data_IF_991423703678
#
_entry.id   IF_991423703678
#
_cell.length_a   1.000
_cell.length_b   1.000
_cell.length_c   1.000
_cell.angle_alpha   90.00
_cell.angle_beta   90.00
_cell.angle_gamma   90.00
#
_symmetry.space_group_name_H-M   'P 1'
#
loop_
_entity.id
_entity.type
_entity.pdbx_description
1 polymer ?
#
# COMPACT_ATOMS: atom_id res chain seq x y z
N UNK A 1 -13.80 -8.40 2.69
CA UNK A 1 -15.41 -7.37 1.73
C UNK A 1 -15.09 -6.73 1.19
N UNK A 2 -16.00 -6.78 -0.03
CA UNK A 2 -15.97 -5.92 -1.74
C UNK A 2 -17.09 -5.08 -1.69
N UNK A 3 -17.66 -4.14 -2.15
CA UNK A 3 -18.52 -3.55 -2.78
C UNK A 3 -18.42 -2.76 -3.97
N UNK A 4 -19.27 -2.51 -4.43
CA UNK A 4 -19.59 -1.61 -6.15
C UNK A 4 -21.12 -0.89 -5.89
N UNK A 5 -20.57 -0.04 -5.93
CA UNK A 5 -22.19 0.84 -6.64
C UNK A 5 -22.08 2.26 -7.92
N UNK A 6 -23.07 1.46 -8.68
CA UNK A 6 -23.13 2.05 -9.55
C UNK A 6 -24.34 3.60 -9.10
N UNK A 7 -23.42 4.67 -8.70
CA UNK A 7 -24.94 5.77 -7.84
C UNK A 7 -25.08 6.60 -9.63
N UNK A 8 -24.55 6.71 -10.08
CA UNK A 8 -25.41 7.38 -11.59
C UNK A 8 -24.72 6.57 -12.91
N UNK A 9 -25.16 7.16 -13.84
CA UNK A 9 -24.63 6.55 -15.22
C UNK A 9 -23.19 7.30 -15.76
N UNK A 10 -22.92 8.26 -14.97
CA UNK A 10 -21.41 8.33 -14.87
C UNK A 10 -20.26 8.87 -13.74
N UNK A 11 -20.71 8.07 -12.62
CA UNK A 11 -20.49 7.80 -11.55
C UNK A 11 -20.34 6.24 -10.69
N UNK A 12 -19.20 5.60 -10.47
CA UNK A 12 -19.19 4.38 -10.11
C UNK A 12 -18.35 4.60 -8.71
N UNK A 13 -18.67 3.84 -7.69
CA UNK A 13 -17.81 3.73 -6.27
C UNK A 13 -17.64 2.39 -5.87
N UNK A 14 -16.31 2.20 -5.39
CA UNK A 14 -16.25 1.01 -5.13
C UNK A 14 -15.24 0.88 -3.79
N UNK A 15 -15.41 0.37 -2.90
CA UNK A 15 -14.41 0.08 -1.54
C UNK A 15 -14.38 -1.65 -1.48
N UNK A 16 -13.08 -1.95 -1.19
CA UNK A 16 -12.70 -3.32 -0.39
C UNK A 16 -12.11 -2.84 0.95
N UNK A 17 -12.08 -3.66 1.34
CA UNK A 17 -11.69 -4.22 2.72
C UNK A 17 -11.25 -4.94 3.36
N UNK A 18 -9.98 -5.37 3.64
CA UNK A 18 -9.47 -6.67 4.67
C UNK A 18 -9.12 -6.24 6.15
N UNK A 19 -9.62 -7.62 6.79
CA UNK A 19 -9.24 -7.85 8.10
C UNK A 19 -8.74 -9.21 8.40
N UNK A 20 -7.62 -9.14 8.77
CA UNK A 20 -6.90 -10.00 8.80
C UNK A 20 -6.07 -10.70 10.33
N UNK A 21 -6.24 -11.55 11.00
CA UNK A 21 -5.44 -12.01 11.76
C UNK A 21 -4.28 -13.22 11.68
N UNK A 22 -3.44 -12.51 11.53
CA UNK A 22 -2.17 -13.69 11.34
C UNK A 22 -1.57 -14.14 12.31
N UNK A 23 -1.25 -15.00 12.80
CA UNK A 23 -0.67 -15.14 14.19
C UNK A 23 -0.39 -16.64 13.98
N UNK A 24 1.64 -17.14 14.72
CA UNK A 24 2.25 -18.03 15.01
C UNK A 24 1.65 -18.25 16.18
N UNK A 25 1.37 -19.66 16.85
CA UNK A 25 1.47 -20.59 18.09
C UNK A 25 2.66 -20.15 18.20
N UNK A 26 3.11 -20.27 19.66
CA UNK A 26 3.79 -20.50 20.09
C UNK A 26 5.41 -20.54 19.48
N UNK A 27 5.53 -19.37 19.10
CA UNK A 27 6.83 -18.89 18.57
C UNK A 27 8.12 -18.94 20.00
N UNK A 28 8.97 -19.48 18.77
CA UNK A 28 10.43 -19.71 19.94
C UNK A 28 11.40 -18.98 19.75
N UNK A 29 11.40 -17.78 20.48
CA UNK A 29 13.21 -17.13 19.82
C UNK A 29 14.27 -17.40 19.64
N UNK A 30 14.55 -17.30 18.30
CA UNK A 30 15.86 -18.38 17.82
C UNK A 30 16.79 -16.98 17.65
N UNK A 31 16.95 -16.00 18.07
CA UNK A 31 17.86 -15.09 17.95
C UNK A 31 18.98 -15.34 18.93
N UNK A 32 20.23 -16.10 17.94
CA UNK A 32 21.15 -16.07 19.26
C UNK A 32 21.72 -15.44 19.84
N UNK A 33 22.35 -15.90 20.93
CA UNK A 33 23.00 -14.95 22.12
C UNK A 33 21.70 -14.39 23.19
N UNK A 34 20.64 -14.23 22.53
CA UNK A 34 19.89 -13.85 22.96
C UNK A 34 19.19 -14.40 24.70
N UNK A 35 19.08 -13.72 25.73
CA UNK A 35 18.65 -13.76 26.98
C UNK A 35 16.99 -14.97 26.94
N UNK A 36 16.31 -14.95 25.65
CA UNK A 36 15.07 -15.66 25.71
C UNK A 36 15.53 -17.03 24.50
N UNK A 37 16.92 -16.98 23.65
CA UNK A 37 16.75 -17.75 23.36
C UNK A 37 16.70 -19.55 23.36
N UNK A 38 15.86 -19.96 22.62
CA UNK A 38 14.90 -21.19 22.46
C UNK A 38 13.60 -21.14 23.71
N UNK A 39 13.60 -20.06 24.39
CA UNK A 39 11.80 -19.81 25.08
C UNK A 39 10.92 -19.69 23.75
N UNK A 40 9.98 -19.78 24.27
CA UNK A 40 8.81 -19.92 23.97
C UNK A 40 8.17 -18.79 24.03
N UNK A 41 7.85 -17.44 23.41
CA UNK A 41 7.49 -16.09 23.44
C UNK A 41 5.71 -16.08 23.11
N UNK A 42 4.91 -17.27 22.99
CA UNK A 42 3.63 -17.21 22.67
C UNK A 42 3.50 -16.98 21.76
N UNK A 43 2.35 -16.08 21.21
CA UNK A 43 1.71 -15.92 20.21
C UNK A 43 1.70 -14.51 19.23
N UNK A 44 2.29 -14.91 18.50
CA UNK A 44 2.85 -13.54 17.32
C UNK A 44 2.61 -13.48 16.51
N UNK A 45 2.58 -11.84 15.96
CA UNK A 45 2.24 -11.10 14.25
C UNK A 45 2.84 -11.90 13.48
N UNK A 46 2.81 -12.60 12.27
CA UNK A 46 3.55 -12.73 11.28
C UNK A 46 4.30 -11.33 10.09
N UNK A 47 5.23 -11.46 10.31
CA UNK A 47 5.92 -10.36 9.77
C UNK A 47 5.59 -10.18 8.07
N UNK A 48 5.14 -9.05 7.79
CA UNK A 48 4.49 -8.31 6.70
C UNK A 48 3.41 -8.63 6.69
N UNK A 49 2.38 -8.92 7.60
CA UNK A 49 1.03 -9.07 7.79
C UNK A 49 0.26 -8.25 8.32
N UNK A 50 -0.05 -7.10 7.61
CA UNK A 50 -0.86 -5.73 8.19
C UNK A 50 -2.29 -6.38 8.67
N UNK A 51 -2.78 -6.26 9.87
CA UNK A 51 -3.92 -6.67 10.16
C UNK A 51 -5.23 -6.11 9.61
N UNK A 52 -5.15 -5.03 9.51
CA UNK A 52 -5.89 -4.40 8.54
C UNK A 52 -5.48 -3.54 7.17
N UNK A 53 -5.96 -3.49 5.79
CA UNK A 53 -6.35 -3.09 4.40
C UNK A 53 -6.93 -2.94 3.65
N UNK A 54 -6.99 -1.80 3.01
CA UNK A 54 -8.37 -1.38 2.63
C UNK A 54 -8.22 -0.49 1.12
N UNK A 55 -8.95 -0.38 0.52
CA UNK A 55 -9.05 1.00 -0.55
C UNK A 55 -10.33 1.68 -0.96
N UNK A 56 -10.85 2.58 -1.79
CA UNK A 56 -11.97 2.89 -1.95
C UNK A 56 -11.54 3.64 -3.25
N UNK A 57 -12.58 3.74 -4.78
CA UNK A 57 -12.44 3.95 -5.92
C UNK A 57 -13.65 4.57 -6.01
N UNK A 58 -13.53 5.65 -6.92
CA UNK A 58 -13.89 6.34 -7.62
C UNK A 58 -14.12 6.98 -9.10
N UNK A 59 -14.87 5.84 -10.25
CA UNK A 59 -14.48 5.86 -11.25
C UNK A 59 -15.27 7.09 -12.14
N UNK A 60 -15.24 8.12 -12.76
CA UNK A 60 -16.29 8.76 -13.39
C UNK A 60 -15.51 9.16 -14.34
N UNK A 61 -16.96 9.09 -15.27
CA UNK A 61 -16.97 9.17 -17.15
C UNK A 61 -18.54 10.05 -17.52
N UNK A 62 -17.79 11.34 -18.27
CA UNK A 62 -18.59 11.96 -19.27
C UNK A 62 -18.62 12.26 -20.56
N UNK A 63 -18.70 11.90 -21.35
CA UNK A 63 -18.45 12.25 -22.73
C UNK A 63 -17.05 11.38 -22.98
N UNK A 64 -16.45 12.13 -23.59
CA UNK A 64 -14.64 12.01 -23.44
C UNK A 64 -13.74 11.84 -22.15
N UNK A 65 -14.28 12.83 -21.19
CA UNK A 65 -13.73 12.88 -19.76
C UNK A 65 -13.86 11.62 -19.16
N UNK A 66 -12.94 11.01 -18.46
CA UNK A 66 -12.63 10.00 -17.18
C UNK A 66 -11.89 10.88 -16.31
N UNK A 67 -12.32 10.19 -15.25
CA UNK A 67 -11.57 10.75 -14.16
C UNK A 67 -11.85 9.45 -12.39
N UNK A 68 -10.27 8.74 -12.77
CA UNK A 68 -9.95 7.75 -11.47
C UNK A 68 -9.58 8.10 -9.96
N UNK A 69 -10.18 8.09 -8.91
CA UNK A 69 -10.00 8.51 -7.62
C UNK A 69 -9.73 7.42 -6.76
N UNK A 70 -8.26 7.22 -6.56
CA UNK A 70 -8.15 5.71 -5.92
C UNK A 70 -7.05 5.99 -4.61
N UNK A 71 -7.83 5.79 -3.51
CA UNK A 71 -6.98 6.09 -2.37
C UNK A 71 -6.78 4.86 -1.45
N UNK A 72 -5.87 4.18 -0.73
CA UNK A 72 -5.40 3.32 -0.46
C UNK A 72 -4.63 3.48 1.01
N UNK A 73 -5.34 2.15 1.86
CA UNK A 73 -5.08 2.13 3.44
C UNK A 73 -4.22 0.56 3.51
N UNK A 74 -2.86 1.03 4.35
CA UNK A 74 -2.30 -0.15 4.81
C UNK A 74 -1.88 -0.10 6.10
N UNK A 75 -2.30 -1.00 6.96
CA UNK A 75 -1.60 -1.10 8.36
C UNK A 75 -0.42 -1.00 8.68
N UNK A 76 -0.09 -0.65 10.29
CA UNK A 76 0.78 -1.47 10.05
C UNK A 76 1.27 -2.64 10.61
N UNK A 77 2.94 -3.11 10.34
CA UNK A 77 3.36 -4.28 9.58
C UNK A 77 4.75 -4.76 10.24
N UNK A 78 4.89 -5.71 11.11
CA UNK A 78 6.54 -5.87 11.16
C UNK A 78 7.41 -6.76 10.61
N UNK A 79 8.46 -6.41 10.31
CA UNK A 79 9.88 -7.17 9.74
C UNK A 79 10.02 -8.50 9.67
N UNK A 80 9.84 -9.03 11.31
CA UNK A 80 10.22 -9.51 11.86
C UNK A 80 8.42 -10.02 12.56
N UNK A 81 8.70 -11.65 13.36
CA UNK A 81 7.61 -12.53 13.78
C UNK A 81 7.57 -12.05 15.26
N UNK A 82 8.83 -11.63 15.79
CA UNK A 82 8.67 -10.70 17.11
C UNK A 82 8.51 -9.46 17.65
N UNK A 83 7.29 -9.16 16.65
CA UNK A 83 6.91 -7.89 17.03
C UNK A 83 7.71 -6.64 18.20
N UNK A 84 8.41 -6.48 17.41
CA UNK A 84 9.70 -5.45 17.59
C UNK A 84 9.45 -4.03 16.86
N UNK A 85 8.94 -3.13 18.00
CA UNK A 85 8.92 -1.87 17.79
C UNK A 85 9.23 -0.98 16.69
N UNK A 86 11.01 -1.19 16.93
CA UNK A 86 11.84 -0.67 15.90
C UNK A 86 12.15 -1.23 14.70
N UNK A 87 11.32 -2.66 14.47
CA UNK A 87 11.85 -3.50 13.44
C UNK A 87 10.05 -3.57 12.52
N UNK A 88 9.46 -2.02 12.33
CA UNK A 88 8.33 -2.33 11.71
C UNK A 88 7.94 -1.07 10.24
N UNK A 89 6.81 -1.13 9.85
CA UNK A 89 6.48 -0.03 8.97
C UNK A 89 5.03 0.26 9.70
N UNK A 90 5.42 1.54 9.47
CA UNK A 90 4.08 2.40 10.29
C UNK A 90 2.49 2.40 8.81
N UNK A 91 1.87 2.58 9.51
CA UNK A 91 0.38 2.63 8.21
C UNK A 91 0.15 3.70 7.75
N UNK A 92 -0.13 3.27 6.41
CA UNK A 92 -0.07 4.63 5.69
C UNK A 92 -1.49 4.91 4.87
N UNK A 93 -1.87 5.80 4.24
CA UNK A 93 -3.02 6.18 3.53
C UNK A 93 -2.09 7.07 2.44
N UNK A 94 -2.30 6.39 0.80
CA UNK A 94 -1.91 7.33 -0.15
C UNK A 94 -3.01 6.97 -1.20
N UNK A 95 -3.35 8.48 -1.75
CA UNK A 95 -4.47 8.87 -2.79
C UNK A 95 -3.41 8.82 -4.21
N UNK A 96 -4.23 8.63 -5.08
CA UNK A 96 -3.75 8.62 -6.68
C UNK A 96 -4.95 8.92 -7.58
N UNK A 97 -4.30 10.32 -8.70
CA UNK A 97 -5.84 10.17 -9.63
C UNK A 97 -5.41 10.11 -10.82
N UNK A 98 -6.04 9.56 -11.58
CA UNK A 98 -5.53 9.28 -13.16
C UNK A 98 -7.17 10.33 -13.85
N UNK A 99 -6.45 11.00 -14.81
CA UNK A 99 -7.35 11.82 -15.68
C UNK A 99 -7.17 11.27 -17.01
N UNK A 100 -8.08 11.36 -17.89
CA UNK A 100 -7.97 11.32 -19.26
C UNK A 100 -9.67 11.85 -19.87
N UNK A 101 -8.56 12.02 -20.76
CA UNK A 101 -9.83 12.75 -21.75
C UNK A 101 -9.42 12.13 -23.68
N UNK A 102 -10.87 11.80 -24.23
CA UNK A 102 -10.23 11.10 -25.49
C UNK A 102 -11.38 11.94 -26.60
N UNK A 103 -10.30 12.43 -27.29
CA UNK A 103 -11.04 13.13 -28.77
C UNK A 103 -11.25 12.11 -30.15
N UNK A 104 -12.70 12.10 -30.46
CA UNK A 104 -12.84 11.67 -31.77
C UNK A 104 -13.10 12.17 -32.68
N UNK A 105 -12.40 11.98 -33.87
CA UNK A 105 -12.54 12.42 -35.09
C UNK A 105 -13.35 12.04 -35.81
N UNK A 106 -14.53 12.95 -36.97
CA UNK A 106 -14.88 12.10 -37.30
C UNK A 106 -14.18 11.45 -38.60
N UNK A 107 -12.82 11.03 -38.78
CA UNK A 107 -12.15 10.69 -39.64
C UNK A 107 -11.76 9.53 -39.25
N UNK A 108 -12.47 8.39 -37.92
CA UNK A 108 -11.82 7.51 -37.71
C UNK A 108 -10.68 7.58 -36.94
N UNK A 109 -9.98 8.77 -36.72
CA UNK A 109 -8.69 8.93 -35.33
C UNK A 109 -9.11 9.17 -34.24
N UNK A 110 -8.83 8.43 -33.34
CA UNK A 110 -9.07 8.72 -32.37
C UNK A 110 -7.87 9.61 -31.38
N UNK A 111 -7.62 10.37 -30.60
CA UNK A 111 -6.53 10.96 -29.81
C UNK A 111 -6.99 11.13 -27.97
N UNK A 112 -5.76 10.28 -27.36
CA UNK A 112 -6.47 10.19 -26.10
C UNK A 112 -5.11 10.60 -25.36
N UNK A 113 -5.40 11.23 -24.25
CA UNK A 113 -4.67 12.54 -23.05
C UNK A 113 -4.97 11.60 -22.09
N UNK A 114 -3.95 11.27 -21.13
CA UNK A 114 -3.67 10.67 -20.00
C UNK A 114 -2.67 11.51 -19.06
N UNK A 115 -3.20 11.47 -17.71
CA UNK A 115 -2.70 12.07 -16.67
C UNK A 115 -2.45 11.65 -15.52
N UNK A 116 -1.24 10.60 -15.60
CA UNK A 116 -1.55 9.98 -13.85
C UNK A 116 -0.74 11.27 -12.86
N UNK A 117 -1.43 11.36 -11.84
CA UNK A 117 -0.96 11.92 -10.60
C UNK A 117 -0.93 11.24 -8.90
N UNK A 118 0.24 10.18 -8.72
CA UNK A 118 0.71 9.41 -7.83
C UNK A 118 0.92 10.39 -6.37
N UNK A 119 0.70 9.82 -5.72
CA UNK A 119 0.67 10.49 -3.93
C UNK A 119 0.33 11.91 -3.97
N UNK A 120 -1.47 11.74 -4.55
CA UNK A 120 -1.53 12.98 -4.77
C UNK A 120 -1.32 14.43 -3.40
N UNK A 121 -1.71 13.35 -2.01
CA UNK A 121 -1.36 14.42 -0.94
C UNK A 121 0.13 14.70 -0.84
N UNK A 122 1.11 13.78 -1.33
CA UNK A 122 2.66 13.95 -1.18
C UNK A 122 3.04 13.09 0.29
N UNK A 123 2.14 12.47 0.72
CA UNK A 123 2.10 11.24 2.27
C UNK A 123 3.43 10.72 1.77
N UNK A 124 4.27 11.05 3.23
CA UNK A 124 5.72 10.80 3.16
C UNK A 124 5.54 9.21 3.86
N UNK A 125 5.60 8.17 3.30
CA UNK A 125 5.70 6.56 3.50
C UNK A 125 6.66 5.60 2.86
N UNK A 126 7.00 4.62 3.86
CA UNK A 126 7.55 3.64 3.03
C UNK A 126 6.61 2.09 3.12
N UNK A 127 6.62 1.84 1.74
CA UNK A 127 5.57 0.37 1.45
C UNK A 127 6.88 -0.91 1.92
N UNK A 128 7.90 -0.57 1.88
CA UNK A 128 8.74 -2.11 1.78
C UNK A 128 9.93 -1.60 2.91
N UNK A 129 10.55 -2.38 4.07
CA UNK A 129 11.50 -2.20 4.21
C UNK A 129 12.07 -3.75 5.06
N UNK A 130 13.22 -3.78 5.65
CA UNK A 130 13.40 -4.85 6.22
C UNK A 130 14.30 -4.66 7.57
N UNK A 131 14.54 -5.59 8.31
CA UNK A 131 14.95 -5.40 9.74
C UNK A 131 15.71 -6.60 10.52
N UNK A 132 16.76 -6.40 11.25
CA UNK A 132 17.09 -7.85 11.90
C UNK A 132 17.57 -7.25 13.19
N UNK A 133 18.01 -8.59 14.03
CA UNK A 133 18.05 -8.21 15.32
C UNK A 133 19.92 -8.64 15.57
N UNK A 134 20.68 -8.69 16.51
CA UNK A 134 21.69 -9.23 16.74
C UNK A 134 21.71 -9.06 17.90
N UNK A 135 23.23 -9.70 18.97
CA UNK A 135 23.17 -9.36 19.92
C UNK A 135 24.76 -8.61 19.86
N UNK A 136 25.69 -8.18 20.70
CA UNK A 136 27.06 -7.86 20.43
C UNK A 136 26.89 -7.24 21.75
N UNK A 137 28.39 -7.62 22.77
CA UNK A 137 28.48 -6.99 24.06
C UNK A 137 27.56 -7.27 25.05
N UNK A 138 26.17 -8.23 24.63
CA UNK A 138 25.59 -8.88 25.83
C UNK A 138 24.23 -7.77 25.52
N UNK A 139 24.31 -7.25 24.57
CA UNK A 139 23.01 -5.92 24.55
C UNK A 139 22.82 -6.51 23.24
N UNK A 140 21.12 -5.83 22.89
CA UNK A 140 20.37 -5.78 21.38
C UNK A 140 20.23 -4.61 21.29
N UNK A 141 20.69 -5.23 19.63
CA UNK A 141 20.53 -4.36 18.41
C UNK A 141 19.60 -4.55 17.33
N UNK A 142 18.84 -3.76 17.23
CA UNK A 142 17.37 -3.64 15.80
C UNK A 142 18.02 -2.66 14.99
N UNK A 143 18.21 -3.19 14.00
CA UNK A 143 18.52 -2.36 12.68
C UNK A 143 17.39 -2.56 11.72
N UNK A 144 16.99 -1.63 11.29
CA UNK A 144 15.75 -1.63 10.27
C UNK A 144 16.46 -0.77 9.06
N UNK A 145 15.85 -1.03 7.70
CA UNK A 145 16.20 -0.41 6.49
C UNK A 145 15.36 -0.41 5.71
N UNK A 146 14.62 0.66 5.39
CA UNK A 146 13.28 1.17 5.04
C UNK A 146 13.35 1.70 3.37
N UNK A 147 12.73 1.61 2.39
CA UNK A 147 12.48 1.88 1.03
C UNK A 147 11.10 2.89 0.73
N UNK A 148 11.59 4.15 1.07
CA UNK A 148 10.45 5.12 0.77
C UNK A 148 10.08 5.37 -0.34
N UNK A 149 8.90 5.60 -0.34
CA UNK A 149 7.92 6.23 -2.16
C UNK A 149 7.99 7.79 -2.48
N UNK A 150 7.85 7.65 -3.87
CA UNK A 150 8.26 9.22 -4.20
C UNK A 150 6.93 10.08 -3.55
N UNK A 151 7.10 11.52 -3.45
CA UNK A 151 6.18 12.19 -2.77
C UNK A 151 5.17 12.64 -3.83
N UNK A 152 4.55 13.82 -4.33
CA UNK A 152 3.58 13.52 -5.41
C UNK A 152 4.43 14.01 -6.77
N UNK A 153 4.19 12.80 -7.52
CA UNK A 153 4.35 13.04 -8.90
C UNK A 153 3.55 12.63 -10.22
N UNK A 154 4.19 12.72 -11.31
CA UNK A 154 3.08 12.81 -12.56
C UNK A 154 3.70 12.48 -13.53
N UNK A 155 2.84 11.35 -14.56
CA UNK A 155 2.81 10.65 -15.82
C UNK A 155 1.95 10.92 -16.42
N UNK A 156 2.36 11.71 -18.11
CA UNK A 156 1.61 12.43 -19.12
C UNK A 156 1.93 11.36 -19.97
N UNK A 157 0.56 11.38 -21.00
CA UNK A 157 0.96 10.55 -22.10
C UNK A 157 -0.17 10.77 -22.98
N UNK A 158 -0.04 10.66 -24.39
CA UNK A 158 -1.27 10.68 -25.53
C UNK A 158 -0.97 9.77 -26.66
N UNK A 159 -1.75 9.31 -26.74
CA UNK A 159 -1.84 7.86 -27.44
C UNK A 159 -3.02 8.12 -28.81
N UNK A 160 -2.44 8.26 -29.92
CA UNK A 160 -2.97 8.13 -30.78
C UNK A 160 -3.32 6.81 -31.64
N UNK A 161 -4.78 7.00 -31.90
CA UNK A 161 -5.25 5.32 -32.53
C UNK A 161 -6.38 5.81 -34.44
N UNK A 162 -6.01 5.03 -35.50
CA UNK A 162 -6.54 5.27 -36.72
C UNK A 162 -6.53 3.98 -37.35
#
# INVERSE_FOLDING_TARGET
LMASWKVAKWLTLSANATLSQNKILDYVDMLKDSPTFGENLGTMTISYSPSVMGSVMADFHVGGFSALWHTQYVGKQYFTNNEIEALSLDAYCVTNLNLGYTLTTNKGCDVRFGLAINNLFSTLYESNGYGYSYMWDGERYDDAFYFPQAPINFLANVTVSF
#
